data_IF_627343488604
#
_entry.id   IF_627343488604
#
_cell.length_a   1.000
_cell.length_b   1.000
_cell.length_c   1.000
_cell.angle_alpha   90.00
_cell.angle_beta   90.00
_cell.angle_gamma   90.00
#
_symmetry.space_group_name_H-M   'P 1'
#
loop_
_entity.id
_entity.type
_entity.pdbx_description
1 polymer ?
#
# COMPACT_ATOMS: atom_id res chain seq x y z
N UNK A 1 -5.91 5.59 0.86
CA UNK A 1 -6.35 6.84 1.34
C UNK A 1 -5.24 6.34 2.68
N UNK A 2 -3.58 6.96 2.37
CA UNK A 2 -3.16 7.07 3.74
C UNK A 2 -3.26 8.54 4.38
N UNK A 3 -4.16 8.28 5.44
CA UNK A 3 -4.13 9.21 6.79
C UNK A 3 -2.60 9.67 6.99
N UNK A 4 -1.91 10.70 6.23
CA UNK A 4 -0.83 11.28 6.78
C UNK A 4 -1.08 10.75 8.35
N UNK A 5 0.26 10.29 8.91
CA UNK A 5 -0.26 10.87 10.71
C UNK A 5 -0.20 12.15 10.61
N UNK A 6 -1.18 13.14 11.14
CA UNK A 6 -1.66 14.58 11.22
C UNK A 6 0.00 14.61 12.47
N UNK A 7 1.61 15.27 11.98
CA UNK A 7 1.83 15.06 13.09
C UNK A 7 1.66 15.83 14.56
N UNK A 8 1.52 14.96 15.50
CA UNK A 8 1.39 15.35 17.00
C UNK A 8 1.61 17.26 17.16
N UNK A 9 0.78 17.62 17.53
CA UNK A 9 0.89 18.89 17.88
C UNK A 9 1.54 19.34 18.51
N UNK A 10 2.74 19.74 18.16
CA UNK A 10 4.15 20.02 19.08
C UNK A 10 3.96 20.54 20.49
N UNK A 11 2.37 21.32 20.61
CA UNK A 11 2.51 21.88 21.49
C UNK A 11 1.42 21.38 22.97
N UNK A 12 1.26 19.83 22.30
CA UNK A 12 0.71 18.94 23.36
C UNK A 12 1.61 18.28 24.42
N UNK A 13 1.97 18.85 25.49
CA UNK A 13 3.41 18.60 26.42
C UNK A 13 1.93 17.08 27.25
N UNK A 14 3.12 16.01 28.10
CA UNK A 14 2.15 15.58 28.38
C UNK A 14 1.17 15.88 30.03
N UNK A 15 1.43 17.01 30.72
CA UNK A 15 1.23 17.51 31.39
C UNK A 15 -0.28 18.24 30.96
N UNK A 16 -0.32 18.71 29.84
CA UNK A 16 -2.01 19.26 28.84
C UNK A 16 -2.57 18.11 28.63
N UNK A 17 -1.65 16.98 28.32
CA UNK A 17 -3.01 15.84 27.72
C UNK A 17 -3.07 15.35 29.24
N UNK A 18 -2.53 15.25 30.56
CA UNK A 18 -3.20 14.56 31.28
C UNK A 18 -4.03 15.81 32.22
N UNK A 19 -3.97 17.00 31.98
CA UNK A 19 -4.82 17.92 32.54
C UNK A 19 -6.53 17.74 31.77
N UNK A 20 -6.13 17.97 30.37
CA UNK A 20 -7.19 16.84 29.28
C UNK A 20 -8.05 16.06 29.96
N UNK A 21 -7.31 14.88 30.48
CA UNK A 21 -7.90 14.15 31.07
C UNK A 21 -8.30 13.54 32.41
N UNK A 22 -8.32 14.60 33.22
CA UNK A 22 -8.29 14.77 34.58
C UNK A 22 -9.65 13.88 34.84
N UNK A 23 -10.62 14.63 34.44
CA UNK A 23 -11.87 14.02 34.85
C UNK A 23 -12.36 13.14 34.20
N UNK A 24 -12.19 12.45 32.84
CA UNK A 24 -11.91 11.25 32.06
C UNK A 24 -11.45 10.39 32.19
N UNK A 25 -10.15 9.73 33.03
CA UNK A 25 -8.84 9.36 32.95
C UNK A 25 -9.83 7.75 33.37
N UNK A 26 -10.94 7.80 33.72
CA UNK A 26 -11.72 5.92 34.47
C UNK A 26 -12.69 5.56 33.37
N UNK A 27 -12.55 6.63 32.32
CA UNK A 27 -13.06 5.84 30.73
C UNK A 27 -12.47 5.64 29.93
N UNK A 28 -11.17 5.80 29.94
CA UNK A 28 -10.34 5.56 28.75
C UNK A 28 -9.46 3.78 29.53
N UNK A 29 -9.43 3.49 28.69
CA UNK A 29 -8.93 1.83 28.44
C UNK A 29 -7.26 2.09 28.48
N UNK A 30 -6.58 1.51 29.63
CA UNK A 30 -5.19 1.46 30.26
C UNK A 30 -4.14 1.55 29.08
N UNK A 31 -4.83 0.42 27.62
CA UNK A 31 -3.58 0.59 26.62
C UNK A 31 -3.48 1.74 26.24
N UNK A 32 -4.42 2.13 25.59
CA UNK A 32 -4.64 3.67 24.56
C UNK A 32 -4.20 4.75 25.56
N UNK A 33 -4.92 5.01 26.81
CA UNK A 33 -3.59 5.61 27.50
C UNK A 33 -2.43 5.97 27.45
N UNK A 34 -1.39 4.76 28.15
CA UNK A 34 -0.67 4.70 27.55
C UNK A 34 0.24 5.21 26.53
N UNK A 35 -0.60 4.67 25.41
CA UNK A 35 -0.23 4.76 24.15
C UNK A 35 -0.47 6.37 23.95
N UNK A 36 -1.46 7.26 24.64
CA UNK A 36 -1.48 8.79 24.15
C UNK A 36 -0.55 9.30 25.14
N UNK A 37 0.26 9.07 25.99
CA UNK A 37 1.29 9.50 26.76
C UNK A 37 2.79 9.41 26.55
N UNK A 38 3.00 8.37 25.72
CA UNK A 38 3.91 7.74 24.52
C UNK A 38 4.15 8.97 23.46
N UNK A 39 2.68 8.97 22.84
CA UNK A 39 2.72 10.06 21.40
C UNK A 39 2.74 11.46 22.23
N UNK A 40 2.32 12.01 23.14
CA UNK A 40 2.43 13.31 23.62
C UNK A 40 3.83 13.83 24.18
N UNK A 41 5.16 12.86 24.20
CA UNK A 41 6.65 12.84 24.59
C UNK A 41 7.19 12.22 23.39
N UNK A 42 7.36 12.60 21.98
CA UNK A 42 7.87 12.11 21.21
C UNK A 42 9.54 12.43 21.18
N UNK A 43 9.97 11.06 21.63
CA UNK A 43 11.71 11.20 21.41
C UNK A 43 12.33 11.27 22.78
N UNK A 44 11.05 10.75 24.22
CA UNK A 44 11.51 10.24 25.33
C UNK A 44 11.69 8.61 25.46
N UNK A 45 12.00 7.87 25.99
CA UNK A 45 12.04 6.89 26.08
C UNK A 45 10.76 6.20 26.50
N UNK A 46 10.78 5.31 25.89
CA UNK A 46 9.17 4.00 26.38
C UNK A 46 8.79 4.08 27.84
N UNK A 47 7.91 4.26 27.76
CA UNK A 47 7.41 3.99 29.87
C UNK A 47 8.07 2.66 30.04
N UNK A 48 8.66 2.71 31.41
CA UNK A 48 9.02 1.35 31.87
C UNK A 48 10.66 1.23 31.30
N UNK A 49 11.25 1.53 30.60
CA UNK A 49 12.47 1.67 30.11
C UNK A 49 13.31 2.70 30.78
N UNK A 50 13.26 3.17 31.67
CA UNK A 50 13.91 3.84 32.57
C UNK A 50 14.79 3.49 33.67
N UNK A 51 15.75 3.99 34.14
CA UNK A 51 16.38 3.13 35.26
C UNK A 51 15.90 3.59 36.53
N UNK A 52 15.22 5.00 36.29
CA UNK A 52 14.49 5.12 37.61
C UNK A 52 12.71 5.60 37.68
N UNK A 53 11.97 4.85 38.42
CA UNK A 53 10.41 5.77 38.11
C UNK A 53 10.25 7.19 38.25
N UNK A 54 11.09 7.82 38.63
CA UNK A 54 10.92 9.24 38.66
C UNK A 54 11.15 10.04 37.61
N UNK A 55 11.41 9.09 36.41
CA UNK A 55 12.22 9.51 35.35
C UNK A 55 11.32 9.18 34.34
N UNK A 56 10.23 8.44 34.63
CA UNK A 56 9.34 8.17 33.36
C UNK A 56 8.13 9.40 33.76
N UNK A 57 7.15 9.48 32.43
CA UNK A 57 6.19 10.18 31.84
C UNK A 57 5.63 10.63 32.95
N UNK A 58 5.01 9.23 33.57
CA UNK A 58 3.37 8.71 34.63
C UNK A 58 4.34 7.76 35.77
N UNK A 59 3.43 7.66 36.31
CA UNK A 59 3.85 6.88 37.97
C UNK A 59 2.74 6.04 37.87
N UNK A 60 2.65 4.84 37.79
CA UNK A 60 1.39 3.86 38.40
C UNK A 60 0.92 3.48 39.59
N UNK A 61 0.07 3.53 40.21
CA UNK A 61 0.03 2.96 41.38
C UNK A 61 -1.19 2.53 41.41
N UNK A 62 -1.55 0.99 42.17
CA UNK A 62 -2.90 0.33 42.43
C UNK A 62 -3.66 1.48 43.00
N UNK A 63 -4.97 1.48 42.95
CA UNK A 63 -5.92 2.34 44.21
C UNK A 63 -6.10 0.99 45.12
N UNK A 64 -6.04 1.40 46.48
CA UNK A 64 -5.88 0.79 48.05
C UNK A 64 -7.24 0.50 48.15
N UNK A 65 -8.80 0.70 47.27
CA UNK A 65 -9.22 0.58 47.75
C UNK A 65 -9.60 -1.26 47.05
N UNK A 66 -10.57 -1.93 48.00
CA UNK A 66 -11.16 -3.26 48.46
C UNK A 66 -12.89 -3.42 47.49
N UNK A 67 -12.77 -2.25 46.78
CA UNK A 67 -14.46 -2.48 46.35
C UNK A 67 -13.93 -2.84 44.67
N UNK A 68 -15.41 -3.28 44.01
CA UNK A 68 -15.43 -3.79 42.54
C UNK A 68 -14.68 -2.76 42.02
N UNK A 69 -14.10 -3.16 40.76
CA UNK A 69 -13.56 -1.72 39.83
C UNK A 69 -14.48 -2.07 38.09
N UNK A 70 -15.17 -1.29 38.64
CA UNK A 70 -15.89 -0.13 38.00
C UNK A 70 -15.37 0.23 35.81
N UNK A 71 -13.57 0.11 36.48
CA UNK A 71 -12.96 1.04 35.51
C UNK A 71 -11.60 0.30 35.61
N UNK A 72 -10.29 0.45 34.78
CA UNK A 72 -9.28 0.25 34.71
C UNK A 72 -8.46 1.22 35.28
N UNK A 73 -8.77 2.43 35.04
CA UNK A 73 -7.99 3.09 35.53
C UNK A 73 -8.83 4.04 36.65
N UNK A 74 -8.59 4.71 37.89
CA UNK A 74 -9.08 5.38 38.83
C UNK A 74 -9.12 6.72 38.62
N UNK A 75 -8.20 7.78 38.24
CA UNK A 75 -7.89 8.80 38.67
C UNK A 75 -6.53 8.97 38.37
N UNK A 76 -6.16 10.74 38.43
CA UNK A 76 -4.78 11.17 38.46
C UNK A 76 -4.68 12.12 39.70
N UNK A 77 -3.23 11.67 40.45
CA UNK A 77 -3.21 12.68 41.57
C UNK A 77 -1.64 13.16 41.31
N UNK A 78 -1.79 14.47 41.57
CA UNK A 78 -0.64 15.30 41.45
C UNK A 78 0.01 15.32 42.63
N UNK A 79 1.56 15.45 42.69
CA UNK A 79 2.19 15.44 43.90
C UNK A 79 1.95 17.09 44.14
N UNK A 80 2.20 17.27 45.36
CA UNK A 80 1.36 18.23 46.50
C UNK A 80 2.78 19.16 46.61
N UNK A 81 3.38 18.25 46.81
CA UNK A 81 5.01 18.81 47.74
C UNK A 81 5.87 18.90 46.21
N UNK A 82 6.42 18.63 45.39
CA UNK A 82 7.15 18.60 44.59
C UNK A 82 6.87 18.27 43.17
N UNK A 83 6.69 19.71 42.52
CA UNK A 83 6.71 19.70 40.60
C UNK A 83 7.09 18.76 39.98
N UNK A 84 8.40 18.39 40.50
CA UNK A 84 9.52 17.81 39.91
C UNK A 84 9.13 16.57 39.85
N UNK A 85 8.22 15.98 40.18
CA UNK A 85 7.72 14.45 40.45
C UNK A 85 6.44 14.14 39.19
N UNK A 86 6.88 12.90 38.56
CA UNK A 86 5.50 12.80 37.47
C UNK A 86 4.34 12.41 38.29
N UNK A 87 2.93 12.96 37.77
CA UNK A 87 2.08 12.72 38.01
C UNK A 87 1.60 11.35 38.58
N UNK A 88 0.93 10.66 39.11
CA UNK A 88 0.43 9.59 39.68
C UNK A 88 -0.52 9.11 39.04
N UNK A 89 -0.77 7.67 38.42
CA UNK A 89 -2.15 7.28 37.49
C UNK A 89 -2.75 6.13 39.01
N UNK A 90 -3.45 6.32 39.30
CA UNK A 90 -4.26 4.87 40.39
C UNK A 90 -4.86 3.99 39.22
N UNK A 91 -4.09 2.77 39.67
CA UNK A 91 -4.88 1.40 38.56
C UNK A 91 -5.28 0.88 39.55
N UNK A 92 -6.65 -0.04 38.70
CA UNK A 92 -7.48 -0.69 39.77
C UNK A 92 -6.98 -2.20 38.78
N UNK A 93 -6.36 -2.45 37.71
CA UNK A 93 -5.86 -3.50 37.29
C UNK A 93 -4.15 -3.79 37.88
N UNK A 94 -4.08 -5.01 37.89
CA UNK A 94 -2.62 -5.04 38.48
C UNK A 94 -2.13 -4.53 39.67
N UNK A 95 -1.63 -5.41 40.62
CA UNK A 95 -0.93 -4.67 42.05
C UNK A 95 -0.78 -5.67 42.93
N UNK A 96 0.47 -5.48 44.07
CA UNK A 96 0.68 -6.14 44.89
C UNK A 96 -0.06 -5.21 46.13
N UNK A 97 -1.23 -4.33 46.04
CA UNK A 97 -2.36 -4.61 46.90
C UNK A 97 -3.67 -3.82 46.45
N UNK A 98 -4.90 -3.86 46.93
CA UNK A 98 -5.88 -3.32 46.02
C UNK A 98 -6.58 -5.16 45.84
N UNK A 99 -7.52 -4.70 45.12
CA UNK A 99 -8.69 -6.13 45.08
C UNK A 99 -8.02 -7.49 44.26
N UNK A 100 -6.93 -7.23 43.04
CA UNK A 100 -6.09 -8.68 42.55
C UNK A 100 -5.01 -8.98 43.45
N UNK A 101 -4.77 -8.54 44.30
CA UNK A 101 -3.15 -8.95 45.02
C UNK A 101 -3.56 -9.98 45.20
N UNK A 102 -1.76 -10.70 45.28
CA UNK A 102 -1.44 -11.85 44.97
C UNK A 102 -1.13 -12.12 46.86
N UNK A 103 -0.78 -10.14 47.22
CA UNK A 103 -0.33 -10.81 49.10
C UNK A 103 -1.41 -11.23 50.05
N UNK A 104 -1.15 -11.61 51.38
CA UNK A 104 -2.08 -12.09 52.10
C UNK A 104 -2.67 -10.55 52.75
N UNK A 105 -4.14 -11.25 52.98
CA UNK A 105 -4.97 -10.13 53.16
C UNK A 105 -5.08 -9.14 54.06
N UNK A 106 -4.21 -9.18 55.62
CA UNK A 106 -3.65 -8.95 56.55
C UNK A 106 -2.72 -7.64 55.77
N UNK A 107 -2.20 -7.52 55.06
CA UNK A 107 -1.24 -6.53 54.26
C UNK A 107 -2.41 -5.71 53.43
N UNK A 108 -2.77 -6.33 52.79
CA UNK A 108 -3.96 -5.53 52.33
C UNK A 108 -5.19 -4.65 53.08
N UNK A 109 -5.49 -5.05 54.12
CA UNK A 109 -6.20 -4.50 55.25
C UNK A 109 -5.68 -3.29 55.66
N UNK A 110 -4.33 -3.65 56.37
CA UNK A 110 -3.39 -2.50 56.83
C UNK A 110 -3.34 -1.16 56.30
N UNK A 111 -3.08 -1.85 54.51
CA UNK A 111 -3.18 -0.40 53.79
C UNK A 111 -4.58 0.22 53.29
N UNK A 112 -5.12 -0.33 53.05
CA UNK A 112 -6.89 -0.10 52.99
C UNK A 112 -7.73 0.56 53.81
N UNK A 113 -7.35 0.26 54.97
CA UNK A 113 -8.04 1.18 56.40
C UNK A 113 -7.14 2.03 56.69
N UNK A 114 -5.75 2.32 55.97
CA UNK A 114 -4.96 3.37 56.66
C UNK A 114 -4.21 3.09 57.86
N UNK A 115 -3.95 1.82 58.71
CA UNK A 115 -3.33 1.68 59.98
C UNK A 115 -2.24 2.56 60.03
N UNK A 116 -1.64 2.71 61.34
CA UNK A 116 0.02 3.45 61.08
C UNK A 116 0.74 2.61 60.75
N UNK A 117 1.49 3.18 60.07
CA UNK A 117 3.03 2.65 59.28
C UNK A 117 2.29 1.82 57.47
N UNK A 118 1.03 1.92 57.16
CA UNK A 118 0.65 1.77 56.11
C UNK A 118 1.39 2.61 54.63
N UNK A 119 1.90 3.46 55.42
CA UNK A 119 2.56 4.62 54.30
C UNK A 119 4.09 3.84 53.54
N UNK A 120 5.15 3.51 54.69
CA UNK A 120 5.74 2.53 54.28
C UNK A 120 6.17 1.19 53.72
N UNK A 121 4.80 0.58 54.10
CA UNK A 121 4.47 -0.77 53.54
C UNK A 121 4.14 -0.27 51.87
N UNK A 122 3.16 0.87 51.61
CA UNK A 122 2.72 0.98 50.02
C UNK A 122 3.68 1.79 49.71
N UNK A 123 4.38 2.74 49.91
CA UNK A 123 5.85 2.93 49.31
C UNK A 123 6.70 2.02 49.13
N UNK A 124 7.09 0.79 49.76
CA UNK A 124 8.03 0.09 49.70
C UNK A 124 6.97 -0.88 48.12
N UNK A 125 5.97 -1.29 48.44
CA UNK A 125 4.89 -2.24 47.27
C UNK A 125 4.79 -1.47 45.67
N UNK A 126 5.13 -0.24 45.90
CA UNK A 126 4.87 0.66 44.86
C UNK A 126 6.29 0.72 43.93
N UNK A 127 7.57 0.41 44.15
CA UNK A 127 8.62 0.29 43.40
C UNK A 127 8.37 -0.75 42.92
N UNK A 128 7.76 -1.99 43.20
CA UNK A 128 7.55 -3.06 42.15
C UNK A 128 6.42 -2.98 41.25
N UNK A 129 4.94 -2.25 41.86
CA UNK A 129 3.68 -2.28 41.33
C UNK A 129 3.80 -1.55 40.01
N UNK A 130 4.78 0.04 39.90
CA UNK A 130 5.08 0.66 38.62
C UNK A 130 6.00 0.01 37.84
N UNK A 131 6.72 -0.75 37.64
CA UNK A 131 7.23 -1.83 37.08
C UNK A 131 6.96 -2.75 36.46
N UNK A 132 5.91 -4.02 37.48
CA UNK A 132 5.04 -4.38 36.79
C UNK A 132 4.21 -4.37 35.77
N UNK A 133 3.79 -2.91 36.20
CA UNK A 133 2.55 -2.35 35.32
C UNK A 133 3.35 -1.73 33.99
N UNK A 134 3.93 -1.55 34.14
CA UNK A 134 5.03 -0.70 32.72
C UNK A 134 5.42 -1.77 32.23
N UNK A 135 5.50 -3.10 32.84
CA UNK A 135 6.94 -4.39 32.16
C UNK A 135 5.25 -5.06 31.47
N UNK A 136 3.95 -5.00 31.94
CA UNK A 136 3.16 -5.70 31.12
C UNK A 136 2.51 -4.71 30.25
N UNK A 137 2.57 -3.46 30.52
CA UNK A 137 2.21 -3.03 28.85
C UNK A 137 3.16 -3.21 27.78
N UNK A 138 4.66 -3.29 27.85
CA UNK A 138 5.28 -3.32 27.33
C UNK A 138 5.14 -4.80 26.40
N UNK A 139 5.08 -5.81 26.91
CA UNK A 139 4.62 -6.90 26.74
C UNK A 139 2.93 -7.08 25.54
N UNK A 140 2.00 -6.80 26.18
CA UNK A 140 0.95 -5.96 25.33
C UNK A 140 1.26 -5.41 24.01
N UNK A 141 1.93 -4.60 24.25
CA UNK A 141 2.78 -3.48 22.72
C UNK A 141 3.36 -4.46 22.23
N UNK A 142 4.33 -5.39 22.53
CA UNK A 142 5.12 -5.85 21.43
C UNK A 142 4.26 -7.27 20.94
N UNK A 143 3.25 -7.55 21.47
CA UNK A 143 2.50 -8.47 20.67
C UNK A 143 1.35 -8.02 20.02
N UNK A 144 0.76 -6.58 20.26
CA UNK A 144 0.20 -6.34 19.51
C UNK A 144 0.59 -5.27 18.53
N UNK A 145 0.68 -5.93 16.98
CA UNK A 145 1.03 -5.30 15.78
C UNK A 145 0.40 -4.05 15.45
N UNK A 146 -1.20 -3.68 15.55
CA UNK A 146 -1.10 -1.99 15.80
C UNK A 146 -0.61 -0.83 16.22
N UNK A 147 -0.36 -1.41 17.64
CA UNK A 147 0.40 -0.64 18.77
C UNK A 147 1.65 -0.47 18.75
N UNK A 148 2.67 -1.30 17.93
CA UNK A 148 4.08 -1.51 17.51
C UNK A 148 4.05 -0.80 16.24
N UNK A 149 3.41 -0.85 14.84
CA UNK A 149 3.51 -0.25 14.24
C UNK A 149 3.82 1.41 13.95
N UNK A 150 5.33 1.45 13.08
CA UNK A 150 6.06 2.66 13.53
C UNK A 150 5.32 3.05 11.17
N UNK A 151 5.13 4.45 11.78
CA UNK A 151 4.85 4.93 10.05
C UNK A 151 5.50 4.66 9.33
N UNK A 152 5.43 4.33 8.01
CA UNK A 152 6.55 3.58 6.65
C UNK A 152 6.46 2.20 7.30
N UNK A 153 6.34 1.53 8.39
CA UNK A 153 6.88 0.40 8.08
C UNK A 153 8.50 -0.08 8.61
N UNK A 154 8.99 1.14 10.04
CA UNK A 154 10.32 0.60 9.99
C UNK A 154 10.47 0.25 11.19
N UNK A 155 9.08 -0.75 11.52
CA UNK A 155 9.69 -1.47 12.96
C UNK A 155 9.64 -2.95 12.68
N UNK A 156 10.21 -3.22 13.73
CA UNK A 156 10.64 -4.72 13.64
C UNK A 156 9.90 -6.02 12.99
N UNK A 157 8.71 -5.94 13.34
CA UNK A 157 7.36 -6.93 12.92
C UNK A 157 7.34 -6.72 11.20
N UNK A 158 7.00 -5.11 11.05
CA UNK A 158 7.04 -4.45 9.63
C UNK A 158 7.82 -4.99 8.46
N UNK A 159 9.36 -4.97 8.82
CA UNK A 159 10.82 -5.40 8.61
C UNK A 159 10.47 -6.92 8.50
N UNK A 160 10.39 -7.79 9.57
CA UNK A 160 10.23 -8.97 9.21
C UNK A 160 8.86 -9.66 8.17
N UNK A 161 7.97 -8.77 8.21
CA UNK A 161 6.73 -9.16 7.05
C UNK A 161 7.38 -8.72 5.39
N UNK A 162 8.25 -7.65 5.14
CA UNK A 162 8.58 -7.41 4.27
C UNK A 162 9.71 -8.36 3.47
N UNK A 163 10.51 -8.77 4.38
CA UNK A 163 11.28 -10.02 4.21
C UNK A 163 10.67 -10.93 3.92
N UNK A 164 9.36 -11.52 4.05
CA UNK A 164 8.47 -12.73 3.09
C UNK A 164 7.93 -12.17 1.70
N UNK A 165 8.49 -10.89 1.33
CA UNK A 165 8.10 -10.41 -0.02
C UNK A 165 9.51 -10.11 -0.60
N UNK A 166 10.81 -10.24 -0.07
CA UNK A 166 11.77 -9.96 -0.50
C UNK A 166 12.40 -8.41 -0.60
N UNK A 167 11.57 -7.59 0.53
CA UNK A 167 12.11 -6.33 0.25
C UNK A 167 12.47 -6.09 2.07
N UNK A 168 12.49 -6.82 3.08
CA UNK A 168 12.55 -7.05 4.40
C UNK A 168 15.02 -6.30 4.12
N UNK A 169 15.50 -6.42 3.11
CA UNK A 169 16.73 -6.17 2.81
C UNK A 169 16.98 -4.88 3.08
N UNK A 170 18.24 -4.11 4.46
CA UNK A 170 18.46 -3.25 4.29
C UNK A 170 19.05 -2.44 2.99
N UNK A 171 18.01 -0.80 2.83
CA UNK A 171 18.10 -0.51 2.23
C UNK A 171 17.60 -0.48 0.65
N UNK A 172 16.46 -1.29 0.84
CA UNK A 172 16.02 -1.47 -0.49
C UNK A 172 14.77 -0.17 -0.26
N UNK A 173 13.97 0.00 0.84
CA UNK A 173 13.69 1.17 0.98
C UNK A 173 13.79 2.03 0.25
N UNK A 174 15.04 2.67 0.01
CA UNK A 174 15.62 3.61 -0.74
C UNK A 174 15.40 3.29 -2.33
N UNK A 175 15.25 2.11 -3.03
CA UNK A 175 15.46 1.89 -4.14
C UNK A 175 13.54 1.58 -4.61
N UNK A 176 12.67 2.01 -3.84
CA UNK A 176 11.40 1.80 -4.14
C UNK A 176 11.14 3.05 -3.89
N UNK A 177 10.35 3.45 -4.94
CA UNK A 177 9.71 5.20 -5.26
C UNK A 177 8.24 5.07 -4.62
N UNK A 178 7.89 3.87 -4.09
CA UNK A 178 6.65 4.02 -3.24
C UNK A 178 6.59 3.38 -1.88
N UNK A 179 5.79 4.54 -1.05
CA UNK A 179 5.49 3.88 0.59
C UNK A 179 5.56 2.43 0.64
N UNK A 180 6.42 1.70 1.50
CA UNK A 180 6.35 0.64 1.87
C UNK A 180 5.17 -0.11 2.33
N UNK A 181 4.83 1.13 3.41
CA UNK A 181 3.35 0.35 3.70
C UNK A 181 2.14 0.01 3.06
N UNK A 182 2.04 0.21 1.66
CA UNK A 182 1.45 -0.01 0.85
C UNK A 182 1.76 -1.77 -0.04
N UNK A 183 2.75 -2.01 0.55
CA UNK A 183 3.15 -3.76 0.55
C UNK A 183 2.73 -4.59 1.42
N UNK A 184 2.50 -3.90 2.63
CA UNK A 184 2.04 -4.82 3.98
C UNK A 184 0.61 -5.10 2.91
N UNK A 185 -0.48 -3.82 2.82
CA UNK A 185 -1.56 -3.89 2.15
C UNK A 185 -1.94 -5.39 1.59
N UNK A 186 -1.05 -5.36 0.43
CA UNK A 186 -0.65 -6.78 -0.39
C UNK A 186 0.13 -7.71 0.23
N UNK A 187 0.24 -8.14 1.02
CA UNK A 187 1.16 -8.95 1.60
C UNK A 187 0.82 -10.19 1.34
N UNK A 188 -0.68 -10.48 1.35
CA UNK A 188 -1.53 -11.86 1.31
C UNK A 188 -0.86 -11.78 -0.65
N UNK A 189 -1.41 -11.50 -1.36
CA UNK A 189 -1.08 -11.42 -2.97
C UNK A 189 0.40 -11.57 -3.40
N UNK A 190 1.28 -10.80 -2.46
CA UNK A 190 2.62 -10.56 -3.33
C UNK A 190 3.49 -11.63 -2.65
N UNK A 191 3.07 -12.37 -1.29
CA UNK A 191 3.79 -13.65 -1.22
C UNK A 191 3.30 -14.92 -1.72
N UNK A 192 1.93 -15.12 -2.35
CA UNK A 192 1.79 -16.29 -3.15
C UNK A 192 3.01 -16.07 -4.33
N UNK A 193 3.32 -17.52 -5.06
CA UNK A 193 4.54 -17.68 -5.29
C UNK A 193 3.74 -17.93 -7.36
N UNK A 194 2.04 -17.79 -6.94
CA UNK A 194 1.82 -17.80 -8.50
C UNK A 194 1.39 -15.96 -8.40
N UNK A 195 1.31 -15.95 -10.17
CA UNK A 195 0.05 -14.40 -10.03
C UNK A 195 -0.47 -14.38 -11.25
N UNK A 196 -1.33 -14.04 -10.42
CA UNK A 196 -2.82 -14.18 -11.26
C UNK A 196 -3.61 -12.61 -11.53
N UNK A 197 -4.78 -12.37 -11.91
CA UNK A 197 -5.21 -11.02 -12.45
C UNK A 197 -5.72 -10.40 -11.30
N UNK A 198 -6.26 -11.50 -10.86
CA UNK A 198 -7.01 -10.91 -9.15
C UNK A 198 -5.70 -9.99 -8.40
N UNK A 199 -4.52 -10.55 -8.27
CA UNK A 199 -3.70 -10.04 -7.58
C UNK A 199 -3.04 -8.35 -8.26
N UNK A 200 -3.27 -8.54 -10.03
CA UNK A 200 -2.88 -7.60 -10.49
C UNK A 200 -4.04 -6.29 -10.31
N UNK A 201 -5.06 -6.74 -10.07
CA UNK A 201 -6.61 -5.94 -10.13
C UNK A 201 -6.37 -5.20 -8.66
N UNK A 202 -6.14 -6.40 -7.30
CA UNK A 202 -5.59 -5.35 -6.07
C UNK A 202 -4.39 -4.95 -5.88
N UNK A 203 -3.49 -4.62 -6.81
CA UNK A 203 -2.58 -3.66 -6.52
C UNK A 203 -3.59 -2.30 -7.19
N UNK A 204 -4.00 -2.26 -8.25
CA UNK A 204 -4.86 -0.81 -8.60
C UNK A 204 -5.34 -0.27 -7.57
N UNK A 205 -6.25 -1.10 -6.99
CA UNK A 205 -7.33 -1.06 -5.40
C UNK A 205 -6.10 -0.34 -4.95
N UNK A 206 -5.21 -0.71 -4.39
CA UNK A 206 -4.44 -0.18 -3.50
C UNK A 206 -4.11 1.44 -3.34
N UNK A 207 -3.79 1.66 -4.76
CA UNK A 207 -3.34 2.68 -4.95
C UNK A 207 -4.59 4.03 -5.63
N UNK A 208 -5.53 3.59 -6.26
CA UNK A 208 -6.91 4.00 -6.96
C UNK A 208 -8.19 3.65 -6.38
N UNK A 209 -8.74 3.91 -4.93
CA UNK A 209 -10.04 3.32 -4.93
C UNK A 209 -11.20 3.46 -5.95
N UNK A 210 -11.32 4.71 -6.92
CA UNK A 210 -12.36 4.68 -7.61
C UNK A 210 -11.81 4.21 -9.05
N UNK A 211 -10.56 3.38 -8.72
CA UNK A 211 -10.35 3.13 -10.13
C UNK A 211 -10.70 1.61 -10.54
N UNK A 212 -11.47 1.37 -11.42
CA UNK A 212 -11.60 -0.27 -11.62
C UNK A 212 -10.08 -0.84 -12.39
N UNK A 213 -10.35 -2.23 -12.71
CA UNK A 213 -8.80 -2.52 -13.20
C UNK A 213 -9.83 -3.61 -14.06
N UNK A 214 -9.53 -4.04 -14.90
CA UNK A 214 -9.71 -5.46 -15.74
C UNK A 214 -8.17 -5.70 -16.53
N UNK A 215 -7.81 -7.13 -16.40
CA UNK A 215 -6.43 -8.11 -17.00
C UNK A 215 -7.09 -8.91 -18.07
N UNK A 216 -6.74 -8.93 -19.49
CA UNK A 216 -6.93 -9.72 -20.44
C UNK A 216 -5.45 -10.48 -20.41
N UNK A 217 -5.43 -11.35 -19.89
CA UNK A 217 -4.48 -12.51 -20.49
C UNK A 217 -3.80 -12.84 -21.67
N UNK A 218 -3.05 -13.45 -22.07
CA UNK A 218 -2.35 -13.66 -23.44
C UNK A 218 -2.84 -12.81 -24.78
N UNK A 219 -2.44 -11.67 -24.47
CA UNK A 219 -2.60 -10.40 -25.36
C UNK A 219 -1.63 -10.65 -26.61
N UNK A 220 -1.89 -10.41 -27.78
CA UNK A 220 -0.91 -11.35 -28.87
C UNK A 220 0.01 -10.03 -29.09
N UNK A 221 1.49 -10.28 -28.81
CA UNK A 221 2.87 -9.06 -28.98
C UNK A 221 3.16 -9.89 -30.55
N UNK A 222 3.27 -8.95 -31.43
CA UNK A 222 3.99 -9.41 -32.55
C UNK A 222 5.53 -9.01 -31.90
N UNK A 223 6.00 -10.03 -32.45
CA UNK A 223 7.73 -10.45 -32.46
C UNK A 223 8.75 -10.60 -33.60
N UNK A 224 9.72 -9.90 -34.09
CA UNK A 224 10.33 -10.08 -35.42
C UNK A 224 11.40 -11.56 -34.73
N UNK A 225 11.48 -12.35 -36.06
CA UNK A 225 11.58 -13.49 -35.90
C UNK A 225 13.40 -13.66 -36.01
N UNK A 226 14.23 -14.01 -35.47
CA UNK A 226 15.80 -13.57 -35.20
C UNK A 226 16.32 -14.02 -36.75
N UNK A 227 15.90 -15.40 -36.58
CA UNK A 227 16.43 -16.43 -38.17
C UNK A 227 14.82 -16.97 -38.33
N UNK A 228 14.35 -16.25 -39.42
CA UNK A 228 13.39 -16.59 -40.05
C UNK A 228 13.62 -17.78 -41.45
N UNK A 229 12.81 -19.03 -41.29
CA UNK A 229 13.07 -20.03 -42.46
C UNK A 229 13.18 -19.89 -43.54
N UNK A 230 14.30 -20.06 -44.02
CA UNK A 230 14.39 -20.02 -45.66
C UNK A 230 14.73 -21.35 -46.27
N UNK A 231 13.98 -21.47 -47.49
CA UNK A 231 13.65 -22.37 -48.45
C UNK A 231 15.33 -22.37 -49.03
N UNK A 232 16.39 -23.04 -48.39
CA UNK A 232 17.51 -23.52 -48.49
C UNK A 232 18.06 -25.10 -48.80
N UNK A 233 18.81 -25.54 -49.70
CA UNK A 233 19.05 -26.63 -49.43
C UNK A 233 20.36 -27.21 -48.44
N UNK A 234 20.62 -25.94 -47.63
CA UNK A 234 21.56 -26.11 -46.57
C UNK A 234 20.70 -25.76 -45.30
N UNK A 235 19.77 -25.83 -45.36
CA UNK A 235 18.34 -25.95 -43.58
C UNK A 235 17.24 -26.48 -44.55
N UNK A 236 16.87 -27.52 -44.33
CA UNK A 236 15.97 -28.39 -44.83
C UNK A 236 14.91 -27.27 -43.84
N UNK A 237 14.25 -26.68 -44.20
CA UNK A 237 12.60 -26.66 -43.68
C UNK A 237 11.49 -27.88 -43.30
N UNK A 238 11.82 -28.49 -42.50
CA UNK A 238 10.39 -29.34 -41.76
C UNK A 238 8.90 -28.99 -41.60
N UNK A 239 7.96 -29.73 -42.07
CA UNK A 239 6.78 -28.98 -41.67
C UNK A 239 6.17 -29.60 -40.18
N UNK A 240 6.94 -30.96 -40.04
CA UNK A 240 6.90 -31.63 -38.61
C UNK A 240 7.34 -30.66 -37.71
N UNK A 241 8.47 -29.77 -38.07
CA UNK A 241 8.96 -29.14 -36.98
C UNK A 241 8.65 -27.79 -36.40
N UNK A 242 7.00 -27.17 -37.21
CA UNK A 242 6.62 -26.20 -36.85
C UNK A 242 6.81 -25.25 -36.84
N UNK A 243 7.70 -25.16 -38.23
CA UNK A 243 8.98 -24.02 -38.45
C UNK A 243 7.95 -22.53 -39.07
N UNK A 244 8.25 -21.51 -38.42
CA UNK A 244 7.84 -20.40 -38.41
C UNK A 244 7.81 -19.88 -39.96
N UNK A 245 6.83 -19.09 -40.67
CA UNK A 245 7.19 -18.68 -41.77
C UNK A 245 7.34 -17.24 -41.40
N UNK A 246 8.05 -16.84 -42.61
CA UNK A 246 8.24 -15.58 -42.55
C UNK A 246 8.96 -14.54 -41.67
N UNK A 247 9.38 -12.88 -41.17
CA UNK A 247 10.04 -12.73 -40.47
C UNK A 247 9.18 -11.72 -39.14
N UNK A 248 7.88 -11.88 -38.85
CA UNK A 248 6.83 -11.56 -37.74
C UNK A 248 6.18 -13.13 -37.19
N UNK A 249 6.19 -13.24 -35.91
CA UNK A 249 5.36 -13.96 -35.44
C UNK A 249 4.59 -13.76 -34.23
N UNK A 250 3.52 -14.47 -33.70
CA UNK A 250 2.93 -13.71 -32.40
C UNK A 250 2.88 -14.54 -31.38
N UNK A 251 3.60 -13.62 -30.47
CA UNK A 251 3.65 -14.23 -28.73
C UNK A 251 2.57 -13.61 -28.24
N UNK A 252 1.52 -15.07 -27.50
CA UNK A 252 0.66 -14.90 -26.58
C UNK A 252 1.01 -14.79 -25.48
N UNK A 253 1.94 -15.35 -25.06
CA UNK A 253 1.87 -15.84 -23.51
C UNK A 253 2.81 -14.79 -23.23
N UNK A 254 3.96 -13.87 -23.59
CA UNK A 254 4.24 -12.90 -22.82
C UNK A 254 4.01 -11.40 -22.68
N UNK A 255 2.79 -11.37 -22.49
CA UNK A 255 1.89 -9.89 -22.58
C UNK A 255 0.77 -10.09 -22.01
N UNK A 256 0.22 -8.69 -20.89
CA UNK A 256 -1.08 -9.13 -21.09
C UNK A 256 -2.12 -7.81 -20.97
N UNK A 257 -3.02 -7.58 -21.14
CA UNK A 257 -3.43 -6.32 -21.27
C UNK A 257 -4.66 -5.70 -20.20
N UNK A 258 -3.87 -4.59 -18.75
CA UNK A 258 -4.34 -4.03 -18.19
C UNK A 258 -5.42 -2.83 -18.82
N UNK A 259 -6.65 -2.88 -18.47
CA UNK A 259 -7.49 -1.82 -18.81
C UNK A 259 -7.85 -1.29 -17.29
N UNK A 260 -7.58 0.26 -17.07
CA UNK A 260 -7.62 0.84 -15.86
C UNK A 260 -9.37 1.51 -16.51
N UNK A 261 -10.36 1.53 -15.63
CA UNK A 261 -11.69 2.53 -16.02
C UNK A 261 -11.69 3.45 -14.69
N UNK A 262 -11.84 4.52 -14.40
CA UNK A 262 -12.18 5.81 -14.01
C UNK A 262 -13.20 6.63 -14.25
N UNK A 263 -14.14 7.55 -13.37
CA UNK A 263 -14.55 8.56 -13.70
C UNK A 263 -14.80 9.61 -13.00
N UNK A 264 -12.91 9.63 -11.82
CA UNK A 264 -12.96 10.25 -11.63
C UNK A 264 -11.94 11.38 -11.70
N UNK A 265 -11.68 12.72 -12.31
CA UNK A 265 -11.02 13.35 -12.81
C UNK A 265 -8.98 13.05 -12.21
N UNK A 266 -9.78 13.20 -10.93
CA UNK A 266 -8.25 13.58 -10.17
C UNK A 266 -7.33 12.33 -10.16
N UNK A 267 -7.99 11.07 -10.44
CA UNK A 267 -7.15 10.00 -10.95
C UNK A 267 -7.10 9.39 -12.36
N UNK A 268 -8.02 9.89 -12.52
CA UNK A 268 -8.00 10.34 -14.38
C UNK A 268 -5.81 10.62 -14.73
N UNK A 269 -6.36 12.03 -13.98
CA UNK A 269 -4.98 12.58 -14.57
C UNK A 269 -3.72 12.41 -13.62
N UNK A 270 -3.86 11.42 -12.75
CA UNK A 270 -2.39 10.71 -12.18
C UNK A 270 -1.96 9.37 -12.62
N UNK A 271 -3.26 9.08 -13.58
CA UNK A 271 -2.76 7.80 -14.22
C UNK A 271 -2.21 8.32 -15.76
N UNK A 272 -2.42 9.35 -16.10
CA UNK A 272 -1.23 9.78 -17.47
C UNK A 272 0.07 10.02 -17.32
N UNK A 273 1.14 10.12 -18.41
CA UNK A 273 2.37 10.07 -18.23
C UNK A 273 2.76 11.33 -17.15
N UNK A 274 3.61 11.07 -16.50
CA UNK A 274 4.23 12.11 -15.76
C UNK A 274 3.24 11.88 -14.22
N UNK A 275 2.11 11.48 -14.31
CA UNK A 275 1.31 11.25 -12.98
C UNK A 275 2.26 10.26 -11.79
N UNK A 276 1.72 10.35 -10.60
CA UNK A 276 1.85 9.62 -9.33
C UNK A 276 1.52 8.21 -9.33
N UNK A 277 0.63 7.89 -9.64
CA UNK A 277 -0.47 6.55 -9.68
C UNK A 277 0.54 5.82 -10.68
N UNK A 278 0.85 6.66 -11.69
CA UNK A 278 1.01 5.38 -12.66
C UNK A 278 2.64 5.16 -12.65
N UNK A 279 3.56 5.96 -11.52
CA UNK A 279 4.96 5.83 -11.43
C UNK A 279 4.76 4.88 -10.48
N UNK A 280 3.22 4.51 -9.18
CA UNK A 280 3.72 4.03 -8.19
C UNK A 280 3.10 2.23 -9.10
N UNK A 281 2.43 2.04 -9.47
CA UNK A 281 1.86 1.14 -10.13
C UNK A 281 2.96 0.51 -11.17
N UNK A 282 3.77 0.91 -11.74
CA UNK A 282 4.86 0.65 -12.27
C UNK A 282 5.60 -0.14 -10.92
N UNK A 283 6.15 0.37 -10.16
CA UNK A 283 7.14 0.22 -9.03
C UNK A 283 5.97 -0.89 -8.68
N UNK A 284 4.89 -1.03 -8.10
CA UNK A 284 4.04 -2.35 -7.75
C UNK A 284 3.85 -3.29 -8.78
N UNK A 285 4.05 -3.21 -9.58
CA UNK A 285 4.21 -4.69 -11.05
C UNK A 285 5.60 -4.72 -11.14
N UNK A 286 7.03 -4.29 -11.05
CA UNK A 286 7.82 -4.37 -11.40
C UNK A 286 7.87 -5.50 -9.97
N UNK A 287 7.45 -5.22 -8.70
CA UNK A 287 7.59 -6.30 -8.05
C UNK A 287 6.96 -7.43 -7.42
N UNK A 288 5.61 -7.60 -8.42
CA UNK A 288 4.71 -8.30 -8.67
C UNK A 288 4.89 -9.18 -9.51
N UNK A 289 5.37 -8.58 -10.68
CA UNK A 289 5.53 -9.59 -11.95
C UNK A 289 6.93 -9.76 -12.45
N UNK A 290 8.05 -8.84 -12.04
CA UNK A 290 9.07 -8.85 -12.38
C UNK A 290 9.21 -9.00 -13.57
N UNK A 291 10.16 -10.24 -14.21
CA UNK A 291 10.48 -10.26 -15.61
C UNK A 291 10.12 -11.08 -16.08
N UNK A 292 8.45 -11.91 -15.97
CA UNK A 292 7.52 -12.99 -16.36
C UNK A 292 6.76 -12.45 -17.48
N UNK A 293 6.55 -11.35 -16.97
CA UNK A 293 5.79 -10.80 -18.42
C UNK A 293 5.83 -9.13 -18.45
N UNK A 294 4.99 -9.02 -20.13
CA UNK A 294 4.87 -7.31 -20.16
C UNK A 294 3.41 -7.37 -19.91
N UNK A 295 3.11 -5.79 -19.82
CA UNK A 295 2.15 -5.87 -19.36
C UNK A 295 1.56 -4.08 -20.52
N UNK A 296 0.89 -4.28 -20.95
CA UNK A 296 -0.34 -3.18 -21.98
C UNK A 296 -1.01 -2.70 -21.54
N UNK A 297 -0.59 -1.39 -21.00
CA UNK A 297 -1.19 -0.16 -20.28
C UNK A 297 -2.41 0.43 -20.64
N UNK A 298 -3.89 0.52 -20.84
CA UNK A 298 -4.93 1.03 -21.52
C UNK A 298 -5.89 1.91 -20.21
N UNK A 299 -6.15 3.02 -20.27
CA UNK A 299 -6.87 3.77 -19.39
C UNK A 299 -8.11 4.10 -20.14
N UNK A 300 -9.17 3.84 -19.68
CA UNK A 300 -10.50 4.05 -20.04
C UNK A 300 -11.39 5.12 -19.56
N UNK A 301 -11.48 6.16 -19.88
CA UNK A 301 -12.55 7.17 -19.35
C UNK A 301 -13.28 8.06 -20.10
N UNK A 302 -14.52 8.43 -19.29
CA UNK A 302 -15.81 9.36 -19.69
C UNK A 302 -15.15 10.55 -20.58
N UNK A 303 -15.92 10.54 -21.96
CA UNK A 303 -15.62 11.92 -22.54
C UNK A 303 -15.45 13.24 -21.77
N UNK A 304 -16.32 13.15 -20.74
CA UNK A 304 -16.58 14.17 -19.89
C UNK A 304 -15.13 14.87 -18.62
N UNK A 305 -14.37 13.37 -18.78
CA UNK A 305 -13.08 13.35 -18.04
C UNK A 305 -11.99 14.26 -18.54
N UNK A 306 -12.02 14.34 -19.72
CA UNK A 306 -11.22 15.05 -20.63
C UNK A 306 -10.58 16.62 -20.54
N UNK A 307 -9.84 16.43 -20.30
CA UNK A 307 -9.50 18.50 -20.12
C UNK A 307 -9.87 18.47 -21.64
N UNK A 308 -10.24 20.43 -21.73
CA UNK A 308 -10.78 21.15 -22.93
C UNK A 308 -9.54 21.28 -23.90
N UNK A 309 -9.68 21.22 -24.96
CA UNK A 309 -8.13 21.11 -25.63
C UNK A 309 -8.06 22.33 -25.83
N UNK A 310 -7.17 23.12 -25.46
CA UNK A 310 -6.90 24.27 -25.18
C UNK A 310 -5.26 24.68 -25.22
N UNK A 311 -4.97 25.27 -26.69
CA UNK A 311 -3.65 25.52 -27.16
C UNK A 311 -2.93 26.08 -26.24
N UNK A 312 -3.12 26.84 -25.12
CA UNK A 312 -2.43 27.27 -24.12
C UNK A 312 -2.47 26.71 -22.93
N UNK A 313 -1.43 26.33 -21.97
CA UNK A 313 -1.54 25.74 -20.95
C UNK A 313 -1.43 24.20 -20.70
N UNK A 314 -0.60 23.79 -19.89
CA UNK A 314 0.03 22.67 -19.36
C UNK A 314 -1.35 21.60 -19.35
N UNK A 315 -1.36 20.97 -19.83
CA UNK A 315 -2.84 19.87 -19.43
C UNK A 315 -3.08 18.93 -20.31
N UNK A 316 -3.32 19.52 -21.63
CA UNK A 316 -3.09 18.70 -22.84
C UNK A 316 -1.97 17.63 -23.73
N UNK A 317 -2.14 16.36 -23.37
CA UNK A 317 -0.72 16.04 -23.92
C UNK A 317 -1.40 14.90 -25.46
N UNK A 318 -0.61 15.64 -26.41
CA UNK A 318 -0.65 15.68 -27.60
C UNK A 318 -0.34 14.18 -28.07
N UNK A 319 -1.50 13.21 -29.05
CA UNK A 319 -2.13 12.05 -29.04
C UNK A 319 -2.27 11.08 -27.88
N UNK A 320 -2.74 12.01 -26.66
CA UNK A 320 -2.83 11.26 -25.24
C UNK A 320 -4.38 11.45 -24.62
N UNK A 321 -4.73 12.93 -24.82
CA UNK A 321 -5.58 13.63 -24.14
C UNK A 321 -6.35 15.01 -25.22
N UNK A 322 -5.26 15.06 -26.51
CA UNK A 322 -5.71 16.16 -27.20
C UNK A 322 -6.75 15.45 -27.67
N UNK A 323 -8.45 16.06 -27.81
CA UNK A 323 -9.21 15.49 -28.83
C UNK A 323 -9.44 16.97 -29.50
N UNK A 324 -9.64 16.88 -30.61
CA UNK A 324 -10.20 18.01 -31.50
C UNK A 324 -12.06 18.21 -31.54
N UNK A 325 -12.18 19.17 -30.74
CA UNK A 325 -13.74 19.56 -30.78
C UNK A 325 -14.63 18.01 -30.68
N UNK A 326 -14.69 17.69 -29.82
CA UNK A 326 -15.86 16.53 -29.24
C UNK A 326 -16.79 17.66 -29.22
N UNK A 327 -17.83 18.31 -29.63
CA UNK A 327 -18.82 19.02 -29.40
C UNK A 327 -20.00 18.11 -29.39
N UNK A 328 -20.30 17.50 -27.94
CA UNK A 328 -21.61 17.01 -27.33
C UNK A 328 -22.77 17.08 -28.66
N UNK A 329 -22.87 16.99 -29.28
CA UNK A 329 -24.26 17.07 -30.59
C UNK A 329 -25.05 16.16 -29.56
N UNK A 330 -26.34 16.06 -28.64
CA UNK A 330 -27.12 15.37 -28.71
C UNK A 330 -28.15 15.33 -29.57
N UNK A 331 -27.67 13.99 -30.07
CA UNK A 331 -28.12 13.35 -31.37
C UNK A 331 -27.74 11.96 -31.51
N UNK A 332 -28.40 10.98 -31.45
CA UNK A 332 -28.03 9.64 -31.46
C UNK A 332 -27.45 8.69 -32.58
N UNK A 333 -26.15 9.10 -32.60
CA UNK A 333 -25.50 7.89 -33.35
C UNK A 333 -24.14 7.93 -33.00
N UNK A 334 -23.45 6.88 -32.28
CA UNK A 334 -22.26 7.30 -31.94
C UNK A 334 -21.39 6.80 -32.89
N UNK A 335 -20.44 6.96 -33.92
CA UNK A 335 -19.19 6.10 -34.21
C UNK A 335 -18.22 6.06 -33.60
N UNK A 336 -17.85 4.91 -33.39
CA UNK A 336 -16.52 4.65 -32.67
C UNK A 336 -15.35 5.46 -33.23
N UNK A 337 -14.64 6.19 -32.64
CA UNK A 337 -13.46 6.70 -33.31
C UNK A 337 -12.25 5.68 -33.04
N UNK A 338 -11.59 4.93 -33.74
CA UNK A 338 -10.51 4.35 -33.33
C UNK A 338 -9.45 5.36 -33.58
N UNK A 339 -8.90 5.44 -32.66
CA UNK A 339 -7.60 6.22 -32.91
C UNK A 339 -6.40 5.49 -33.21
N UNK A 340 -5.58 5.17 -34.34
CA UNK A 340 -4.45 4.62 -34.95
C UNK A 340 -3.38 4.86 -34.51
N UNK A 341 -2.90 3.32 -34.15
CA UNK A 341 -1.69 2.92 -33.86
C UNK A 341 -0.64 3.86 -34.70
N UNK A 342 0.37 4.46 -34.39
CA UNK A 342 1.41 5.08 -34.76
C UNK A 342 2.36 3.38 -35.02
N UNK A 343 2.44 3.70 -36.31
CA UNK A 343 3.59 2.64 -36.97
C UNK A 343 3.22 1.25 -37.84
N UNK A 344 3.16 1.63 -39.31
CA UNK A 344 3.36 0.98 -39.71
C UNK A 344 3.60 1.74 -41.72
N UNK A 345 4.36 2.56 -42.15
CA UNK A 345 4.80 2.97 -42.96
C UNK A 345 5.34 1.71 -43.91
N UNK A 346 4.41 1.04 -44.82
CA UNK A 346 5.29 0.59 -45.59
C UNK A 346 4.95 1.39 -47.46
N UNK A 347 5.73 2.29 -47.85
CA UNK A 347 5.73 2.52 -49.34
C UNK A 347 4.91 1.67 -50.41
N UNK A 348 3.76 2.14 -50.78
CA UNK A 348 3.07 1.21 -52.09
C UNK A 348 3.78 2.18 -53.65
N UNK A 349 4.76 1.57 -53.82
CA UNK A 349 4.91 1.87 -55.48
C UNK A 349 3.71 0.93 -56.66
N UNK A 350 3.31 1.22 -56.66
CA UNK A 350 2.55 1.10 -58.60
C UNK A 350 2.72 -0.20 -59.21
N UNK A 351 1.41 -0.86 -59.25
CA UNK A 351 1.14 -2.02 -60.66
C UNK A 351 0.15 -2.76 -60.92
N UNK A 352 -0.99 -2.15 -61.30
CA UNK A 352 -2.09 -2.49 -61.69
C UNK A 352 -2.35 -4.22 -61.64
N UNK A 353 -3.38 -4.72 -61.58
CA UNK A 353 -4.34 -5.28 -61.53
C UNK A 353 -4.17 -7.26 -62.29
N UNK A 354 -5.01 -8.13 -61.90
CA UNK A 354 -6.17 -8.11 -61.57
C UNK A 354 -6.67 -9.01 -60.25
N UNK A 355 -7.92 -9.11 -60.30
CA UNK A 355 -9.14 -9.53 -59.42
C UNK A 355 -9.20 -10.87 -59.57
N UNK A 356 -8.70 -11.68 -58.56
CA UNK A 356 -9.68 -13.21 -57.87
C UNK A 356 -9.65 -12.93 -56.20
N UNK A 357 -10.42 -12.79 -55.84
CA UNK A 357 -10.91 -12.87 -54.33
C UNK A 357 -10.45 -14.67 -53.75
N UNK A 358 -9.62 -14.13 -52.71
CA UNK A 358 -9.47 -15.26 -51.90
C UNK A 358 -10.61 -15.05 -50.64
N UNK A 359 -11.21 -16.38 -50.37
CA UNK A 359 -11.53 -16.78 -49.31
C UNK A 359 -11.32 -16.28 -47.98
N UNK A 360 -11.79 -15.29 -47.17
CA UNK A 360 -11.53 -14.41 -46.16
C UNK A 360 -10.46 -15.57 -44.95
N UNK A 361 -9.43 -14.75 -44.84
CA UNK A 361 -8.77 -16.16 -44.28
C UNK A 361 -9.34 -15.89 -42.34
N UNK A 362 -9.60 -16.86 -41.93
CA UNK A 362 -10.13 -16.83 -40.60
C UNK A 362 -9.13 -15.94 -39.34
N UNK A 363 -9.67 -14.94 -39.03
CA UNK A 363 -9.09 -13.51 -38.43
C UNK A 363 -8.14 -14.69 -37.21
N UNK A 364 -7.53 -13.75 -36.46
CA UNK A 364 -6.90 -14.27 -35.42
C UNK A 364 -8.20 -14.65 -34.18
N UNK A 365 -8.07 -15.70 -33.59
CA UNK A 365 -9.19 -16.33 -32.66
C UNK A 365 -9.64 -15.53 -31.94
N UNK A 366 -10.97 -15.34 -32.05
CA UNK A 366 -11.93 -13.98 -30.73
C UNK A 366 -11.22 -14.67 -29.30
N UNK A 367 -10.45 -13.56 -28.90
CA UNK A 367 -10.53 -13.76 -27.08
C UNK A 367 -12.29 -13.86 -27.32
N UNK A 368 -12.19 -14.64 -25.60
CA UNK A 368 -13.44 -14.83 -25.13
C UNK A 368 -13.98 -13.55 -24.91
N UNK A 369 -15.11 -13.47 -25.41
CA UNK A 369 -16.26 -11.66 -25.87
C UNK A 369 -16.02 -11.76 -24.27
N UNK A 370 -16.11 -10.45 -24.18
CA UNK A 370 -16.10 -9.40 -23.12
C UNK A 370 -17.53 -9.48 -23.15
N UNK A 371 -17.98 -10.30 -21.72
CA UNK A 371 -19.42 -10.12 -21.04
C UNK A 371 -20.27 -9.17 -21.53
N UNK A 372 -21.31 -9.38 -22.25
CA UNK A 372 -22.01 -8.18 -23.59
C UNK A 372 -22.29 -7.39 -22.20
N UNK A 373 -22.85 -8.13 -21.16
CA UNK A 373 -23.66 -7.11 -20.00
C UNK A 373 -22.77 -6.51 -19.53
N UNK A 374 -21.51 -6.21 -19.85
CA UNK A 374 -20.45 -4.47 -19.81
C UNK A 374 -20.59 -4.05 -20.65
N UNK A 375 -21.83 -3.12 -21.42
CA UNK A 375 -22.34 -1.88 -22.35
C UNK A 375 -21.34 -0.85 -21.95
N UNK A 376 -20.14 -0.59 -22.32
CA UNK A 376 -19.75 0.56 -21.83
C UNK A 376 -20.81 1.60 -22.58
N UNK A 377 -20.56 2.70 -21.82
CA UNK A 377 -21.64 3.62 -22.72
C UNK A 377 -20.91 4.43 -23.43
N UNK A 378 -21.96 4.49 -24.91
CA UNK A 378 -21.11 5.23 -26.02
C UNK A 378 -20.32 6.35 -26.18
N UNK A 379 -19.98 6.67 -24.63
CA UNK A 379 -19.04 7.79 -24.33
C UNK A 379 -17.50 7.85 -23.88
N UNK A 380 -17.09 6.69 -23.73
CA UNK A 380 -16.02 6.55 -23.20
C UNK A 380 -14.59 6.34 -23.77
N UNK A 381 -13.62 7.20 -23.97
CA UNK A 381 -12.40 7.34 -24.14
C UNK A 381 -11.03 6.40 -24.09
N UNK A 382 -10.65 5.34 -24.54
CA UNK A 382 -9.65 4.42 -24.20
C UNK A 382 -8.45 5.12 -25.12
N UNK A 383 -7.15 5.38 -23.91
CA UNK A 383 -6.15 5.81 -24.19
C UNK A 383 -4.96 4.72 -23.63
N UNK A 384 -4.32 4.83 -24.81
CA UNK A 384 -2.90 3.96 -24.65
C UNK A 384 -2.07 4.59 -23.44
N UNK A 385 -1.28 3.93 -22.36
CA UNK A 385 -0.27 4.63 -21.68
C UNK A 385 0.61 4.01 -21.82
N UNK A 386 0.97 3.14 -22.53
CA UNK A 386 2.34 2.98 -22.45
C UNK A 386 2.87 0.82 -21.96
N UNK A 387 3.56 0.48 -22.33
CA UNK A 387 4.07 -0.54 -21.90
C UNK A 387 4.73 -1.00 -20.53
N UNK A 388 4.48 -1.96 -19.96
CA UNK A 388 5.42 -2.19 -18.83
C UNK A 388 6.59 -2.83 -19.12
N UNK A 389 7.57 -3.20 -19.70
CA UNK A 389 8.76 -4.01 -20.12
C UNK A 389 9.26 -4.51 -19.07
N UNK A 390 8.86 -5.81 -18.99
CA UNK A 390 9.81 -6.88 -17.87
C UNK A 390 10.93 -6.52 -17.70
N UNK A 391 11.55 -6.58 -16.47
CA UNK A 391 13.10 -6.65 -16.18
C UNK A 391 13.43 -7.85 -17.16
N UNK A 392 14.55 -7.75 -18.19
CA UNK A 392 14.96 -8.60 -18.68
C UNK A 392 16.75 -9.08 -17.84
N UNK A 393 16.62 -10.63 -17.81
CA UNK A 393 17.56 -11.01 -17.01
C UNK A 393 18.91 -10.63 -18.04
N UNK A 394 19.77 -9.39 -17.54
CA UNK A 394 20.78 -9.38 -17.70
C UNK A 394 22.07 -10.30 -17.38
N UNK A 395 22.37 -10.62 -18.61
CA UNK A 395 23.48 -11.95 -18.43
C UNK A 395 24.49 -11.95 -17.32
N UNK A 396 24.33 -12.59 -16.19
CA UNK A 396 25.43 -11.96 -15.39
C UNK A 396 26.77 -12.41 -15.54
N UNK A 397 27.52 -11.55 -16.18
CA UNK A 397 28.74 -10.83 -16.26
C UNK A 397 28.53 -9.93 -15.78
N UNK A 398 29.03 -10.12 -14.46
CA UNK A 398 30.04 -8.80 -13.51
C UNK A 398 29.60 -7.77 -13.58
N UNK A 399 28.64 -6.99 -12.66
CA UNK A 399 28.52 -5.33 -12.37
C UNK A 399 27.23 -5.38 -11.30
N UNK A 400 26.74 -4.17 -10.76
CA UNK A 400 25.61 -4.65 -9.67
C UNK A 400 24.59 -4.05 -10.39
N UNK A 401 23.26 -4.89 -10.05
CA UNK A 401 21.98 -4.42 -10.20
C UNK A 401 21.12 -2.99 -10.87
N UNK A 402 21.89 -2.30 -11.18
CA UNK A 402 21.27 -0.97 -11.74
C UNK A 402 20.15 -0.95 -12.24
N UNK A 403 18.70 -0.82 -12.01
CA UNK A 403 17.33 -1.03 -12.25
C UNK A 403 17.37 0.43 -13.00
N UNK A 404 17.59 0.54 -14.12
CA UNK A 404 17.55 1.55 -15.10
C UNK A 404 15.91 1.39 -15.56
N UNK A 405 14.98 2.01 -15.44
CA UNK A 405 13.62 2.41 -15.84
C UNK A 405 14.03 3.15 -16.94
N UNK A 406 14.21 2.82 -18.04
CA UNK A 406 13.91 3.55 -19.56
C UNK A 406 12.10 3.62 -19.72
N UNK A 407 11.54 4.94 -19.56
CA UNK A 407 10.36 5.39 -20.02
C UNK A 407 10.03 5.72 -21.51
#
# INVERSE_FOLDING_TARGET
MERKPQPADPRLTVAVLLDALRGRVAEANVYRFCQLVEDAAPGQPPLGSSERPADDLVRFRPDPGMGFPASELKGLEWPSQNSALPATVRTRVLGLYGVDSPLPTRYLDDIAQRREGHEALEAFLDVFNHRIFTQYYRIWRKYSYPASFASGGGDATSQCLFGLIGLGIPGTAKRVNTPLSRFLALLGIMRLPTRNAEGITALVRVLAARTQATTAPHWPLSITLAAPASLSAARPVSLSQNTPLGRVGWDVNSELLLTLFTADHHEARNWLPGGTLRRDLLVLLQVYLGWRCTVRLHLSLPVACLPPSVLSGAGVLLGMTASLALQCRSTGQATPVHLHEPGSEIDSADGSAPQTSPDPIPGPYPGPDPDPSRAFSPTTVTIYLGRYKGLKPQTLEGIPLYVSIHI
#
